data_IF_777796994145
#
_entry.id   IF_777796994145
#
_cell.length_a   1.000
_cell.length_b   1.000
_cell.length_c   1.000
_cell.angle_alpha   90.00
_cell.angle_beta   90.00
_cell.angle_gamma   90.00
#
_symmetry.space_group_name_H-M   'P 1'
#
loop_
_entity.id
_entity.type
_entity.pdbx_description
1 polymer ?
#
# COMPACT_ATOMS: atom_id res chain seq x y z
N UNK A 1 -20.95 -14.76 38.51
CA UNK A 1 -21.55 -14.15 37.17
C UNK A 1 -20.62 -14.86 36.06
N UNK A 2 -21.30 -16.54 35.43
CA UNK A 2 -20.96 -16.75 34.52
C UNK A 2 -20.52 -16.34 33.17
N UNK A 3 -19.42 -16.69 32.51
CA UNK A 3 -19.36 -16.11 30.94
C UNK A 3 -20.66 -15.74 30.16
N UNK A 4 -21.07 -14.62 29.25
CA UNK A 4 -22.12 -14.14 28.70
C UNK A 4 -22.05 -15.17 27.58
N UNK A 5 -23.07 -16.06 27.41
CA UNK A 5 -22.88 -16.73 26.26
C UNK A 5 -22.91 -16.13 24.78
N UNK A 6 -21.81 -16.62 24.45
CA UNK A 6 -22.03 -15.25 22.32
C UNK A 6 -23.34 -15.95 22.11
N UNK A 7 -23.94 -15.09 21.61
CA UNK A 7 -25.28 -14.83 20.83
C UNK A 7 -24.58 -15.01 19.49
N UNK A 8 -25.06 -16.23 18.89
CA UNK A 8 -24.52 -16.36 17.31
C UNK A 8 -25.03 -14.96 16.31
N UNK A 9 -24.52 -15.01 15.60
CA UNK A 9 -25.09 -13.86 14.49
C UNK A 9 -26.27 -14.33 13.40
N UNK A 10 -27.31 -14.04 13.60
CA UNK A 10 -28.75 -14.48 13.23
C UNK A 10 -28.81 -13.70 11.44
N UNK A 11 -28.17 -14.08 10.60
CA UNK A 11 -28.12 -13.86 9.18
C UNK A 11 -29.75 -13.58 8.74
N UNK A 12 -30.21 -12.55 8.52
CA UNK A 12 -32.01 -12.18 7.96
C UNK A 12 -32.15 -13.42 6.84
N UNK A 13 -33.56 -13.59 7.66
CA UNK A 13 -34.59 -14.80 7.34
C UNK A 13 -34.63 -14.06 5.58
N UNK A 14 -34.44 -15.13 4.83
CA UNK A 14 -35.23 -14.78 3.24
C UNK A 14 -36.83 -15.13 3.58
N UNK A 15 -37.60 -14.05 3.18
CA UNK A 15 -38.97 -14.50 3.43
C UNK A 15 -39.22 -15.09 2.11
N UNK A 16 -39.21 -15.26 1.23
CA UNK A 16 -39.33 -15.71 -0.34
C UNK A 16 -38.40 -16.61 -0.91
N UNK A 17 -38.27 -17.30 -1.82
CA UNK A 17 -37.06 -18.21 -2.19
C UNK A 17 -37.49 -18.29 -3.58
N UNK A 18 -37.15 -17.85 -4.30
CA UNK A 18 -37.85 -18.05 -6.13
C UNK A 18 -36.76 -19.23 -6.69
N UNK A 19 -37.14 -20.12 -7.20
CA UNK A 19 -36.71 -21.25 -7.76
C UNK A 19 -37.22 -21.41 -9.27
N UNK A 20 -36.00 -20.55 -10.32
CA UNK A 20 -35.98 -20.68 -11.59
C UNK A 20 -34.90 -21.94 -12.12
N UNK A 21 -35.76 -22.51 -12.68
CA UNK A 21 -34.79 -23.69 -13.62
C UNK A 21 -33.84 -23.50 -14.21
N UNK A 22 -33.59 -22.18 -14.69
CA UNK A 22 -32.81 -22.05 -15.52
C UNK A 22 -31.44 -21.58 -15.09
N UNK A 23 -32.06 -20.47 -14.03
CA UNK A 23 -30.53 -20.27 -13.07
C UNK A 23 -29.69 -21.71 -12.07
N UNK A 24 -31.12 -22.40 -11.89
CA UNK A 24 -30.64 -23.79 -11.24
C UNK A 24 -29.39 -24.50 -12.41
N UNK A 25 -30.00 -24.61 -13.88
CA UNK A 25 -29.40 -25.10 -14.69
C UNK A 25 -27.33 -24.30 -14.92
N UNK A 26 -27.82 -23.18 -14.79
CA UNK A 26 -26.69 -22.51 -14.53
C UNK A 26 -25.88 -22.48 -12.91
N UNK A 27 -26.74 -22.57 -12.44
CA UNK A 27 -25.95 -23.21 -11.35
C UNK A 27 -25.25 -24.73 -10.97
N UNK A 28 -25.94 -25.42 -11.69
CA UNK A 28 -25.05 -26.83 -11.64
C UNK A 28 -24.22 -26.90 -12.97
N UNK A 29 -24.03 -26.10 -14.22
CA UNK A 29 -22.85 -25.96 -15.04
C UNK A 29 -21.73 -25.04 -15.45
N UNK A 30 -22.21 -24.05 -14.64
CA UNK A 30 -21.27 -22.91 -14.45
C UNK A 30 -20.12 -22.65 -13.40
N UNK A 31 -19.84 -23.70 -12.90
CA UNK A 31 -18.74 -23.73 -12.02
C UNK A 31 -18.09 -22.76 -12.12
N UNK A 32 -17.20 -22.90 -12.92
CA UNK A 32 -16.16 -21.57 -13.09
C UNK A 32 -16.79 -20.15 -13.51
N UNK A 33 -17.46 -19.65 -13.71
CA UNK A 33 -18.22 -18.61 -13.88
C UNK A 33 -18.36 -18.17 -12.65
N UNK A 34 -18.57 -19.34 -11.39
CA UNK A 34 -19.34 -18.67 -10.01
C UNK A 34 -17.51 -18.88 -9.54
N UNK A 35 -16.84 -19.67 -10.09
CA UNK A 35 -15.73 -19.57 -9.23
C UNK A 35 -14.54 -18.07 -9.81
N UNK A 36 -14.87 -17.60 -10.29
CA UNK A 36 -14.46 -16.44 -11.42
C UNK A 36 -15.45 -15.01 -10.47
N UNK A 37 -16.61 -14.84 -10.47
CA UNK A 37 -17.67 -14.17 -9.74
C UNK A 37 -17.30 -14.06 -7.82
N UNK A 38 -16.91 -15.10 -7.62
CA UNK A 38 -16.35 -15.52 -6.35
C UNK A 38 -14.77 -14.47 -6.03
N UNK A 39 -13.85 -14.48 -7.00
CA UNK A 39 -12.69 -14.03 -6.94
C UNK A 39 -12.76 -12.60 -7.22
N UNK A 40 -13.80 -11.59 -8.14
CA UNK A 40 -14.13 -10.75 -8.18
C UNK A 40 -14.69 -9.97 -7.44
N UNK A 41 -15.66 -10.53 -7.05
CA UNK A 41 -16.22 -10.00 -5.87
C UNK A 41 -15.43 -9.74 -4.33
N UNK A 42 -14.60 -10.88 -3.87
CA UNK A 42 -13.43 -10.77 -3.34
C UNK A 42 -12.38 -9.66 -3.65
N UNK A 43 -12.22 -9.55 -4.98
CA UNK A 43 -10.99 -8.58 -5.18
C UNK A 43 -11.87 -6.88 -5.15
N UNK A 44 -13.20 -6.84 -5.48
CA UNK A 44 -13.68 -5.58 -5.17
C UNK A 44 -14.08 -5.56 -3.51
N UNK A 45 -14.50 -6.05 -2.69
CA UNK A 45 -14.45 -6.03 -1.64
C UNK A 45 -13.15 -5.37 -1.28
N UNK A 46 -11.90 -5.72 -1.36
CA UNK A 46 -10.84 -5.77 -1.22
C UNK A 46 -10.55 -4.37 -1.38
N UNK A 47 -11.31 -4.06 -2.68
CA UNK A 47 -10.86 -2.92 -3.63
C UNK A 47 -11.29 -1.82 -3.07
N UNK A 48 -12.51 -1.82 -2.17
CA UNK A 48 -13.97 -1.11 -1.43
C UNK A 48 -12.81 -0.89 0.45
N UNK A 49 -12.82 -2.14 0.64
CA UNK A 49 -12.01 -1.43 2.19
C UNK A 49 -10.86 -0.26 1.78
N UNK A 50 -9.84 -1.17 1.06
CA UNK A 50 -8.83 -0.25 0.53
C UNK A 50 -9.05 1.34 0.31
N UNK A 51 -9.90 1.69 -0.37
CA UNK A 51 -10.68 2.79 -0.47
C UNK A 51 -11.09 3.91 0.69
N UNK A 52 -12.18 3.00 1.42
CA UNK A 52 -12.31 3.50 3.43
C UNK A 52 -11.48 3.64 3.58
N UNK A 53 -10.25 2.83 3.85
CA UNK A 53 -9.39 3.03 4.55
C UNK A 53 -8.32 4.05 4.39
N UNK A 54 -7.91 4.22 3.09
CA UNK A 54 -7.58 5.44 2.12
C UNK A 54 -8.37 6.98 2.71
N UNK A 55 -9.59 7.17 2.44
CA UNK A 55 -10.12 8.21 2.90
C UNK A 55 -10.31 8.70 4.51
N UNK A 56 -10.22 7.41 5.49
CA UNK A 56 -10.20 7.24 6.74
C UNK A 56 -8.61 8.08 7.04
N UNK A 57 -7.43 7.59 6.33
CA UNK A 57 -6.42 8.32 6.38
C UNK A 57 -6.69 9.67 6.32
N UNK A 58 -6.16 9.83 5.39
CA UNK A 58 -6.58 11.29 4.49
C UNK A 58 -7.31 12.08 5.26
N UNK A 59 -8.47 11.83 6.17
CA UNK A 59 -9.04 12.37 6.82
C UNK A 59 -8.34 13.07 8.29
N UNK A 60 -7.47 11.32 9.22
CA UNK A 60 -6.71 11.51 9.91
C UNK A 60 -5.83 12.59 9.72
N UNK A 61 -5.00 12.66 9.02
CA UNK A 61 -3.75 13.08 8.52
C UNK A 61 -4.31 14.95 8.50
N UNK A 62 -5.59 14.91 7.98
CA UNK A 62 -6.35 16.39 7.97
C UNK A 62 -6.34 17.05 9.64
N UNK A 63 -7.21 16.01 9.85
CA UNK A 63 -7.54 16.35 11.54
C UNK A 63 -6.05 16.66 12.59
N UNK A 64 -4.97 15.87 11.94
CA UNK A 64 -3.60 15.52 12.93
C UNK A 64 -3.13 16.89 12.37
N UNK A 65 -3.26 17.69 11.38
CA UNK A 65 -2.35 18.86 11.40
C UNK A 65 -3.24 19.89 11.54
N UNK A 66 -4.39 20.26 11.58
CA UNK A 66 -5.44 21.11 12.35
C UNK A 66 -5.24 21.02 13.61
N UNK A 67 -5.02 19.94 14.49
CA UNK A 67 -4.69 19.90 15.71
C UNK A 67 -3.53 20.03 15.96
N UNK A 68 -2.31 20.11 14.88
CA UNK A 68 -1.23 20.53 15.19
C UNK A 68 -1.14 22.16 15.06
N UNK A 69 -1.71 22.58 14.00
CA UNK A 69 -1.90 24.20 14.00
C UNK A 69 -2.48 24.74 15.11
N UNK A 70 -3.99 24.45 15.58
CA UNK A 70 -4.37 24.72 16.97
C UNK A 70 -3.28 25.06 17.93
N UNK A 71 -3.13 24.30 18.42
CA UNK A 71 -1.87 24.11 19.08
C UNK A 71 -0.55 24.98 18.93
N UNK A 72 -0.34 25.16 17.68
CA UNK A 72 0.84 26.07 17.41
C UNK A 72 0.43 27.54 18.11
N UNK A 73 -1.36 27.79 17.55
CA UNK A 73 -1.49 29.13 17.61
C UNK A 73 -2.13 29.26 19.26
N UNK A 74 -2.00 28.02 19.67
CA UNK A 74 -2.34 28.36 21.56
C UNK A 74 -1.10 28.73 22.19
N UNK A 75 0.34 28.33 21.79
CA UNK A 75 1.33 27.52 22.02
C UNK A 75 2.02 29.54 21.99
N UNK A 76 1.57 30.17 20.92
CA UNK A 76 2.00 31.36 20.60
C UNK A 76 1.31 32.48 21.54
N UNK A 77 -0.34 32.41 21.52
CA UNK A 77 -0.76 33.07 22.33
C UNK A 77 -0.17 32.98 23.63
N UNK A 78 -0.28 32.08 24.12
CA UNK A 78 0.78 31.99 25.55
C UNK A 78 1.76 32.57 25.50
N UNK A 79 2.74 32.53 24.75
CA UNK A 79 4.19 33.31 24.66
C UNK A 79 3.57 34.62 24.27
N UNK A 80 3.17 35.11 23.15
CA UNK A 80 2.93 36.80 23.96
C UNK A 80 1.98 36.73 24.86
N UNK A 81 1.44 36.37 26.01
CA UNK A 81 0.85 36.61 27.05
C UNK A 81 1.92 36.69 28.13
N UNK A 82 3.04 35.95 27.63
CA UNK A 82 4.14 35.51 28.71
C UNK A 82 4.58 37.08 28.63
N UNK A 83 4.96 37.42 27.21
CA UNK A 83 5.62 38.96 27.11
C UNK A 83 5.01 39.91 27.02
N UNK A 84 3.70 40.05 27.41
CA UNK A 84 2.94 41.39 27.88
C UNK A 84 2.69 41.07 29.19
N UNK A 85 2.87 40.27 30.02
CA UNK A 85 2.81 39.80 31.37
C UNK A 85 4.37 40.62 31.82
N UNK A 86 5.35 40.04 31.39
CA UNK A 86 6.87 40.49 31.21
C UNK A 86 7.61 41.79 31.22
N UNK A 87 6.63 42.68 30.45
CA UNK A 87 7.14 43.75 29.53
C UNK A 87 6.24 44.72 30.49
N UNK A 88 5.05 44.26 31.38
CA UNK A 88 4.39 45.48 32.34
C UNK A 88 3.53 46.52 31.64
N UNK A 89 3.37 46.14 30.11
CA UNK A 89 2.27 47.52 29.50
C UNK A 89 0.89 46.98 29.97
N UNK A 90 0.58 47.71 30.93
CA UNK A 90 -0.49 48.29 31.28
C UNK A 90 -1.72 49.45 30.24
N UNK A 91 -2.55 48.18 29.34
CA UNK A 91 -3.29 48.64 28.81
C UNK A 91 -3.32 50.33 28.29
N UNK A 92 -2.92 50.10 27.15
CA UNK A 92 -3.22 51.54 26.22
C UNK A 92 -4.22 50.75 24.83
N UNK A 93 -5.30 50.85 24.19
CA UNK A 93 -6.12 50.80 23.32
C UNK A 93 -5.76 51.93 22.44
N UNK A 94 -4.57 51.03 21.58
CA UNK A 94 -4.18 51.78 20.44
C UNK A 94 -4.83 51.25 19.03
N UNK A 95 -5.83 51.19 18.70
CA UNK A 95 -6.84 51.56 17.62
C UNK A 95 -5.53 52.13 16.95
N UNK A 96 -4.70 50.78 16.02
CA UNK A 96 -4.05 51.04 15.03
C UNK A 96 -4.39 51.24 13.62
N UNK A 97 -5.42 52.08 14.05
CA UNK A 97 -5.60 52.50 12.06
C UNK A 97 -5.58 51.33 11.26
N UNK A 98 -6.78 51.21 10.79
CA UNK A 98 -7.73 50.53 9.42
C UNK A 98 -6.65 51.05 7.98
N UNK A 99 -5.61 50.92 7.95
CA UNK A 99 -4.76 50.79 6.78
C UNK A 99 -5.45 50.43 5.74
N UNK A 100 -6.03 51.02 5.17
CA UNK A 100 -7.02 50.25 3.67
C UNK A 100 -5.10 51.11 2.63
N UNK A 101 -4.60 49.93 2.58
CA UNK A 101 -3.51 50.21 1.47
C UNK A 101 -3.76 49.17 0.50
N UNK A 102 -4.91 49.84 -0.43
CA UNK A 102 -4.88 48.87 -1.40
C UNK A 102 -3.57 48.94 -2.63
N UNK A 103 -2.75 48.96 -2.03
CA UNK A 103 -1.55 48.70 -2.92
C UNK A 103 -1.95 46.86 -3.77
N UNK A 104 -2.51 46.87 -4.47
CA UNK A 104 -2.41 46.00 -5.61
C UNK A 104 -1.28 45.67 -5.83
N UNK A 105 -0.39 44.97 -4.69
CA UNK A 105 0.87 44.37 -4.94
C UNK A 105 0.83 43.27 -5.99
N UNK A 106 0.24 43.41 -7.41
CA UNK A 106 0.12 42.22 -8.28
C UNK A 106 1.39 41.49 -8.58
N UNK A 107 1.22 40.48 -8.21
CA UNK A 107 2.45 39.53 -7.88
C UNK A 107 3.09 39.27 -9.18
N UNK A 108 4.16 39.90 -9.23
CA UNK A 108 4.92 39.93 -10.21
C UNK A 108 6.08 38.63 -10.20
N UNK A 109 4.89 38.07 -10.81
CA UNK A 109 5.83 36.53 -11.24
C UNK A 109 7.54 36.48 -11.40
N UNK A 110 8.33 35.33 -11.17
CA UNK A 110 9.64 35.08 -11.35
C UNK A 110 9.51 34.98 -12.51
N UNK A 111 10.64 35.34 -12.70
CA UNK A 111 11.48 36.02 -13.84
C UNK A 111 11.60 34.69 -14.40
N UNK A 112 11.23 34.18 -15.88
CA UNK A 112 11.47 33.17 -16.69
C UNK A 112 13.18 32.48 -16.73
N UNK A 113 13.19 31.54 -15.91
CA UNK A 113 14.66 30.99 -16.35
C UNK A 113 15.23 31.08 -17.88
N UNK A 114 16.41 31.39 -18.38
CA UNK A 114 16.76 31.08 -19.37
C UNK A 114 16.52 29.76 -19.77
N UNK A 115 16.08 29.25 -20.95
CA UNK A 115 15.69 28.02 -21.83
C UNK A 115 17.01 27.14 -21.65
N UNK A 116 16.61 25.90 -20.77
CA UNK A 116 17.94 25.07 -20.50
C UNK A 116 17.91 23.85 -21.53
N UNK A 117 17.99 24.18 -22.98
CA UNK A 117 18.34 23.13 -23.75
C UNK A 117 19.78 22.90 -23.82
N UNK A 118 20.33 21.94 -23.28
CA UNK A 118 21.84 21.35 -23.43
C UNK A 118 22.03 19.86 -23.32
N UNK A 119 23.12 19.66 -24.29
CA UNK A 119 23.28 18.00 -24.39
C UNK A 119 24.46 18.03 -23.21
N UNK A 120 24.07 16.47 -22.60
CA UNK A 120 25.30 16.22 -21.93
C UNK A 120 25.56 14.76 -22.11
N UNK A 121 26.86 14.81 -22.45
CA UNK A 121 27.11 13.56 -22.59
C UNK A 121 28.07 12.52 -21.44
N UNK A 122 27.23 11.35 -21.02
CA UNK A 122 27.70 10.91 -20.04
C UNK A 122 28.55 9.75 -20.47
N UNK A 123 29.76 9.49 -19.74
CA UNK A 123 30.79 8.31 -20.37
C UNK A 123 30.96 7.34 -18.84
N UNK A 124 30.34 6.20 -19.24
CA UNK A 124 30.60 5.38 -17.81
C UNK A 124 31.39 4.22 -18.93
N UNK A 125 32.07 3.74 -18.00
CA UNK A 125 32.85 3.15 -18.77
C UNK A 125 32.88 1.72 -19.44
N UNK A 126 31.68 1.64 -19.48
CA UNK A 126 31.12 0.42 -20.58
C UNK A 126 29.74 1.01 -21.47
N UNK A 127 29.67 2.20 -21.09
CA UNK A 127 28.39 3.03 -21.50
C UNK A 127 28.72 4.32 -22.04
N UNK A 128 28.26 4.65 -23.84
CA UNK A 128 28.19 5.93 -23.98
C UNK A 128 26.61 6.13 -24.34
N UNK A 129 26.04 6.79 -23.01
CA UNK A 129 25.02 7.53 -22.75
C UNK A 129 24.66 9.40 -23.50
N UNK A 130 23.79 9.93 -24.51
CA UNK A 130 23.69 11.24 -24.80
C UNK A 130 22.12 11.13 -23.93
N UNK A 131 22.10 12.80 -22.57
CA UNK A 131 20.74 12.72 -21.98
C UNK A 131 20.60 14.04 -22.63
N UNK A 132 19.55 14.18 -23.74
CA UNK A 132 19.24 15.68 -24.08
C UNK A 132 18.36 16.02 -23.22
N UNK A 133 18.27 17.33 -22.85
CA UNK A 133 17.00 18.01 -21.48
C UNK A 133 16.40 18.73 -22.84
N UNK A 134 15.33 18.84 -22.94
CA UNK A 134 14.69 19.85 -23.64
C UNK A 134 13.26 20.62 -23.09
N UNK A 135 13.10 21.84 -23.13
CA UNK A 135 12.21 22.37 -22.51
C UNK A 135 10.75 21.44 -22.93
N UNK A 136 9.97 21.47 -21.96
CA UNK A 136 8.57 20.60 -22.41
C UNK A 136 7.41 21.76 -22.23
N UNK A 137 7.09 22.22 -22.99
CA UNK A 137 5.75 23.64 -22.87
C UNK A 137 4.32 22.03 -22.31
N UNK A 138 4.35 22.87 -20.45
CA UNK A 138 3.09 22.60 -20.09
C UNK A 138 1.63 22.77 -19.76
N UNK A 139 1.31 23.08 -21.24
CA UNK A 139 0.06 23.32 -22.16
C UNK A 139 -0.38 22.01 -22.04
N UNK A 140 -1.93 22.19 -22.84
CA UNK A 140 -2.78 21.00 -22.46
C UNK A 140 -2.12 20.36 -24.02
N UNK A 141 -1.48 20.93 -24.54
CA UNK A 141 -1.74 20.66 -26.47
C UNK A 141 0.31 20.37 -26.40
N UNK A 142 1.25 20.61 -25.06
CA UNK A 142 2.26 20.16 -25.10
C UNK A 142 2.03 18.70 -24.64
N UNK A 143 1.67 18.62 -23.27
CA UNK A 143 1.61 17.48 -22.78
C UNK A 143 1.08 16.44 -24.05
N UNK A 144 0.23 16.54 -24.72
CA UNK A 144 0.01 15.69 -25.40
C UNK A 144 0.75 15.15 -26.91
N UNK A 145 1.28 16.11 -27.39
CA UNK A 145 2.59 16.11 -28.16
C UNK A 145 3.52 15.35 -28.01
N UNK A 146 4.33 15.22 -26.76
CA UNK A 146 4.81 14.66 -25.64
C UNK A 146 4.28 12.80 -25.88
N UNK A 147 3.02 12.58 -25.33
CA UNK A 147 2.95 11.60 -25.66
C UNK A 147 2.45 10.69 -27.29
N UNK A 148 2.78 11.85 -27.87
CA UNK A 148 2.34 10.70 -29.12
C UNK A 148 4.18 10.48 -29.57
N UNK A 149 5.11 11.49 -29.21
CA UNK A 149 6.78 10.93 -29.31
C UNK A 149 6.92 9.49 -28.86
N UNK A 150 6.80 9.71 -27.51
CA UNK A 150 6.70 8.22 -26.72
C UNK A 150 6.40 6.94 -27.20
N UNK A 151 5.11 7.58 -27.94
CA UNK A 151 4.59 6.34 -28.66
C UNK A 151 5.11 5.53 -29.81
N UNK A 152 6.34 6.63 -30.54
CA UNK A 152 6.86 6.63 -31.89
C UNK A 152 7.90 5.76 -31.63
N UNK A 153 8.74 5.75 -30.59
CA UNK A 153 9.69 5.49 -30.32
C UNK A 153 9.50 3.98 -30.38
N UNK A 154 8.94 3.31 -29.15
CA UNK A 154 8.15 2.05 -28.58
C UNK A 154 8.18 1.36 -30.00
N UNK A 155 7.80 1.65 -31.33
CA UNK A 155 7.59 0.40 -32.24
C UNK A 155 8.92 -0.02 -32.82
N UNK A 156 9.99 0.44 -32.54
CA UNK A 156 11.16 0.52 -33.77
C UNK A 156 12.07 -0.76 -32.93
N UNK A 157 12.26 -1.63 -31.94
CA UNK A 157 13.18 -2.80 -31.94
C UNK A 157 12.40 -4.07 -31.72
N UNK A 158 11.86 -4.21 -31.98
CA UNK A 158 11.76 -6.00 -32.28
C UNK A 158 11.88 -6.65 -33.29
N UNK A 159 12.77 -6.37 -33.82
CA UNK A 159 13.72 -7.93 -34.28
C UNK A 159 15.29 -7.63 -34.50
N UNK A 160 15.49 -8.72 -33.34
CA UNK A 160 16.52 -9.76 -33.44
C UNK A 160 16.57 -10.51 -32.26
N UNK A 161 16.10 -11.87 -32.25
CA UNK A 161 17.25 -12.80 -31.10
C UNK A 161 15.98 -14.00 -31.33
N UNK A 162 15.92 -14.41 -32.39
CA UNK A 162 15.56 -16.19 -32.21
C UNK A 162 16.77 -17.16 -32.64
N UNK A 163 17.51 -17.81 -31.62
CA UNK A 163 17.06 -19.40 -31.47
C UNK A 163 18.74 -19.49 -31.09
N UNK A 164 18.57 -20.91 -29.98
CA UNK A 164 19.65 -22.02 -30.12
C UNK A 164 18.13 -22.83 -28.66
N UNK A 165 17.16 -23.61 -28.79
CA UNK A 165 17.79 -25.25 -29.29
C UNK A 165 17.99 -25.57 -27.93
N UNK A 166 17.55 -26.39 -26.91
CA UNK A 166 16.71 -27.72 -26.68
C UNK A 166 17.28 -28.02 -25.69
N UNK A 167 16.51 -28.72 -24.44
CA UNK A 167 16.13 -30.01 -24.55
C UNK A 167 15.97 -29.96 -22.56
N UNK A 168 14.50 -30.33 -22.42
CA UNK A 168 14.02 -31.95 -22.38
C UNK A 168 12.92 -31.58 -21.80
N UNK A 169 11.72 -32.31 -22.34
CA UNK A 169 10.48 -32.38 -21.82
C UNK A 169 10.43 -33.23 -20.31
N UNK A 170 9.55 -32.81 -19.85
CA UNK A 170 8.67 -34.13 -19.40
C UNK A 170 7.68 -33.44 -17.71
N UNK A 171 5.93 -33.32 -18.94
CA UNK A 171 4.91 -33.91 -18.48
C UNK A 171 3.99 -33.89 -17.10
N UNK A 172 3.43 -33.78 -16.75
CA UNK A 172 2.16 -33.96 -16.19
C UNK A 172 1.82 -33.77 -14.99
N UNK A 173 1.20 -32.65 -14.82
CA UNK A 173 -0.57 -33.11 -13.83
C UNK A 173 -1.03 -32.49 -12.49
N UNK A 174 -2.05 -32.09 -12.31
CA UNK A 174 -3.00 -32.18 -11.01
C UNK A 174 -2.66 -31.28 -9.99
N UNK A 175 -3.43 -30.31 -9.65
CA UNK A 175 -4.83 -30.14 -8.96
C UNK A 175 -4.64 -30.16 -7.93
N UNK A 176 -5.94 -29.18 -6.98
CA UNK A 176 -6.11 -29.02 -5.97
C UNK A 176 -5.78 -28.18 -4.47
N UNK A 177 -6.56 -27.12 -5.12
CA UNK A 177 -6.86 -26.47 -3.98
C UNK A 177 -6.48 -26.59 -2.41
N UNK A 178 -5.90 -25.28 -1.51
CA UNK A 178 -6.61 -25.37 -0.47
C UNK A 178 -6.36 -23.94 0.27
N UNK A 179 -7.48 -23.05 -0.13
CA UNK A 179 -7.50 -21.86 1.34
C UNK A 179 -6.45 -21.61 2.10
N UNK A 180 -6.30 -20.14 1.88
CA UNK A 180 -5.77 -19.35 2.61
C UNK A 180 -6.85 -18.54 2.98
N UNK A 181 -7.67 -18.92 4.77
CA UNK A 181 -7.84 -17.98 5.32
C UNK A 181 -7.20 -17.76 6.73
N UNK A 182 -6.72 -16.14 6.66
CA UNK A 182 -6.22 -16.04 7.60
C UNK A 182 -4.50 -15.11 7.44
N UNK A 183 -4.64 -13.45 7.31
CA UNK A 183 -3.53 -12.99 7.34
C UNK A 183 -2.47 -13.55 8.39
N UNK A 184 -1.25 -13.86 7.83
CA UNK A 184 -0.04 -13.88 8.73
C UNK A 184 1.05 -13.68 7.22
N UNK A 185 1.66 -12.65 7.42
CA UNK A 185 2.59 -12.18 6.77
C UNK A 185 3.94 -13.41 7.42
N UNK A 186 3.64 -14.51 7.58
CA UNK A 186 4.40 -15.34 7.75
C UNK A 186 5.12 -16.39 6.15
N UNK A 187 6.33 -16.24 5.90
CA UNK A 187 6.74 -17.11 4.98
C UNK A 187 5.94 -18.02 4.69
N UNK A 188 5.77 -19.13 3.66
CA UNK A 188 4.94 -20.48 3.64
C UNK A 188 6.18 -21.26 3.86
N UNK A 189 5.88 -22.05 4.85
CA UNK A 189 7.35 -23.01 5.17
C UNK A 189 7.30 -23.85 4.03
N UNK A 190 8.61 -24.15 3.10
CA UNK A 190 8.24 -25.01 2.23
C UNK A 190 8.39 -26.29 2.97
N UNK A 191 7.75 -27.27 1.75
CA UNK A 191 7.61 -28.92 2.18
C UNK A 191 8.52 -29.09 2.03
N UNK A 192 9.18 -29.80 3.66
CA UNK A 192 10.13 -31.16 4.47
C UNK A 192 10.73 -32.16 3.08
N UNK A 193 12.07 -31.18 2.76
CA UNK A 193 12.06 -32.64 2.00
C UNK A 193 12.82 -33.60 2.92
N UNK A 194 12.36 -34.94 2.50
CA UNK A 194 13.24 -36.00 3.45
C UNK A 194 14.25 -35.75 3.40
N UNK A 195 15.17 -35.33 3.95
CA UNK A 195 16.41 -35.28 4.14
C UNK A 195 16.76 -36.22 5.30
N UNK A 196 17.85 -36.65 5.47
CA UNK A 196 18.78 -37.46 6.81
C UNK A 196 19.08 -35.65 7.05
N UNK A 197 18.96 -35.32 8.64
CA UNK A 197 19.35 -34.74 9.58
C UNK A 197 20.84 -34.43 9.21
N UNK A 198 21.31 -33.38 8.97
CA UNK A 198 23.34 -33.78 8.84
C UNK A 198 23.62 -34.30 10.48
N UNK A 199 24.74 -34.84 11.18
CA UNK A 199 25.24 -34.82 12.59
C UNK A 199 25.01 -34.22 12.90
N UNK A 200 25.14 -32.76 12.86
CA UNK A 200 24.86 -31.45 13.73
C UNK A 200 23.42 -31.01 14.21
N UNK A 201 22.55 -31.11 12.82
CA UNK A 201 21.16 -31.16 12.94
C UNK A 201 20.78 -32.17 13.73
N UNK A 202 21.10 -33.65 13.84
CA UNK A 202 20.90 -34.99 14.70
C UNK A 202 20.92 -34.23 16.52
N UNK A 203 21.88 -33.39 16.32
CA UNK A 203 22.47 -33.44 17.79
C UNK A 203 21.43 -32.29 18.44
N UNK A 204 21.38 -31.11 17.56
CA UNK A 204 20.27 -29.93 18.02
C UNK A 204 18.97 -30.63 18.39
N UNK A 205 18.40 -31.03 17.09
CA UNK A 205 17.18 -32.19 17.78
C UNK A 205 16.83 -32.70 18.90
N UNK A 206 18.22 -33.98 19.49
CA UNK A 206 18.03 -34.63 20.52
C UNK A 206 18.06 -33.62 21.65
N UNK A 207 18.99 -32.82 22.18
CA UNK A 207 18.98 -31.44 23.10
C UNK A 207 17.94 -31.09 22.97
N UNK A 208 17.15 -30.74 21.85
CA UNK A 208 15.58 -30.01 21.85
C UNK A 208 14.26 -31.27 22.56
N UNK A 209 14.39 -31.89 21.52
CA UNK A 209 13.39 -33.51 22.45
C UNK A 209 13.82 -33.42 24.63
N UNK A 210 15.24 -33.51 24.67
CA UNK A 210 16.03 -33.68 26.10
C UNK A 210 15.35 -32.83 26.92
N UNK A 211 15.51 -31.68 26.43
CA UNK A 211 15.27 -30.48 27.00
C UNK A 211 12.80 -30.64 26.98
N UNK A 212 12.43 -30.73 25.57
CA UNK A 212 10.99 -30.61 26.08
C UNK A 212 10.31 -31.73 26.86
N UNK A 213 11.29 -33.79 27.01
CA UNK A 213 11.02 -34.18 28.20
C UNK A 213 10.93 -33.78 29.39
N UNK A 214 12.33 -33.34 30.01
CA UNK A 214 12.63 -32.92 31.03
C UNK A 214 11.50 -31.87 31.58
N UNK A 215 10.91 -30.90 30.92
CA UNK A 215 9.83 -29.86 31.22
C UNK A 215 8.69 -30.50 31.37
N UNK A 216 8.02 -31.78 30.48
CA UNK A 216 6.82 -31.87 30.45
C UNK A 216 7.13 -33.01 31.94
N UNK A 217 8.02 -33.62 31.95
CA UNK A 217 8.13 -34.50 33.37
C UNK A 217 8.02 -33.45 34.53
N UNK A 218 8.51 -32.39 35.07
CA UNK A 218 8.54 -31.53 36.36
C UNK A 218 7.25 -30.94 35.76
N UNK A 219 6.42 -30.21 34.89
CA UNK A 219 4.89 -30.25 35.05
C UNK A 219 4.38 -31.48 35.22
N UNK A 220 4.50 -33.09 35.02
CA UNK A 220 3.91 -33.73 35.90
C UNK A 220 3.96 -34.03 37.20
N UNK A 221 5.44 -33.59 37.88
CA UNK A 221 5.37 -33.77 38.58
C UNK A 221 4.95 -32.25 39.45
N UNK A 222 4.73 -31.06 39.29
CA UNK A 222 3.89 -29.69 39.84
C UNK A 222 2.61 -30.30 39.86
N UNK A 223 1.69 -31.62 39.19
CA UNK A 223 0.44 -31.39 39.37
C UNK A 223 0.07 -32.46 39.88
N UNK A 224 1.14 -33.31 40.87
CA UNK A 224 0.58 -34.24 41.55
C UNK A 224 1.17 -33.82 43.28
#
# INVERSE_FOLDING_TARGET
MGPQAKKRKLTPKVEEVNFDDADRQEFLTGFRKRKQQRIRHAQELAAKRAREEKRLERKKIREERAAEYERALEEHRRQLKMLREENGDSDEESNSSNGNGDEQDEWEGFAEPPAVDYEAEYIDEDKYTTVTVEEMDASREGLLRAEEVDKSDEDGDEQTKRRSEADVKSTTTKSAEKKATKENNKPKKKKKKFRYESKEERKVTLMKQRQVKSRKAKARRERE
#
